data_IF_088048774350
#
_entry.id   IF_088048774350
#
_cell.length_a   1.000
_cell.length_b   1.000
_cell.length_c   1.000
_cell.angle_alpha   90.00
_cell.angle_beta   90.00
_cell.angle_gamma   90.00
#
_symmetry.space_group_name_H-M   'P 1'
#
loop_
_entity.id
_entity.type
_entity.pdbx_description
1 polymer ?
#
# COMPACT_ATOMS: atom_id res chain seq x y z
N UNK A 1 10.60 -10.87 -8.90
CA UNK A 1 11.39 -11.26 -6.91
C UNK A 1 11.02 -9.79 -6.39
N UNK A 2 9.85 -10.25 -4.92
CA UNK A 2 9.62 -9.23 -4.96
C UNK A 2 10.71 -8.68 -3.89
N UNK A 3 10.85 -7.00 -3.74
CA UNK A 3 12.21 -6.36 -3.07
C UNK A 3 10.91 -5.58 -2.24
N UNK A 4 11.58 -6.09 -0.98
CA UNK A 4 10.82 -5.33 0.42
C UNK A 4 12.22 -4.34 0.60
N UNK A 5 11.51 -2.76 0.76
CA UNK A 5 12.59 -1.23 1.11
C UNK A 5 12.08 -1.01 2.10
N UNK A 6 13.25 -0.69 3.33
CA UNK A 6 12.64 -0.35 4.40
C UNK A 6 13.58 0.78 4.50
N UNK A 7 13.49 1.94 5.08
CA UNK A 7 13.82 3.47 5.00
C UNK A 7 15.67 3.21 5.52
N UNK A 8 16.30 2.46 6.30
CA UNK A 8 17.76 1.99 6.42
C UNK A 8 18.32 0.67 5.11
N UNK A 9 17.36 0.67 4.20
CA UNK A 9 18.43 -0.15 3.12
C UNK A 9 17.37 -1.58 2.86
N UNK A 10 17.67 -2.01 1.54
CA UNK A 10 17.10 -3.17 0.77
C UNK A 10 17.04 -4.63 2.13
N UNK A 11 16.05 -5.11 2.22
CA UNK A 11 16.15 -6.01 3.41
C UNK A 11 16.15 -7.27 2.07
N UNK A 12 17.14 -8.60 2.36
CA UNK A 12 16.93 -9.56 1.44
C UNK A 12 15.55 -10.48 1.10
N UNK A 13 14.89 -10.18 0.25
CA UNK A 13 13.67 -11.02 -0.09
C UNK A 13 13.50 -12.70 -0.14
N UNK A 14 14.59 -13.05 0.52
CA UNK A 14 14.02 -14.65 0.63
C UNK A 14 13.34 -15.19 1.76
N UNK A 15 13.54 -13.96 2.71
CA UNK A 15 12.50 -14.53 4.59
C UNK A 15 11.15 -13.86 4.33
N UNK A 16 11.02 -13.43 3.70
CA UNK A 16 9.74 -12.59 3.54
C UNK A 16 8.57 -13.34 2.43
N UNK A 17 8.90 -14.25 1.82
CA UNK A 17 8.01 -14.86 0.96
C UNK A 17 7.02 -16.19 1.75
N UNK A 18 7.65 -16.07 3.22
CA UNK A 18 6.98 -17.04 3.72
C UNK A 18 5.93 -16.49 4.94
N UNK A 19 6.20 -15.20 5.24
CA UNK A 19 4.81 -14.71 6.27
C UNK A 19 3.67 -13.98 5.76
N UNK A 20 3.65 -13.56 4.30
CA UNK A 20 2.74 -12.55 3.46
C UNK A 20 1.66 -13.60 3.31
N UNK A 21 0.54 -13.60 3.55
CA UNK A 21 -0.87 -14.45 2.52
C UNK A 21 -0.95 -13.89 1.07
N UNK A 22 -0.29 -12.51 0.29
CA UNK A 22 -0.45 -12.32 -1.10
C UNK A 22 0.45 -13.37 -1.57
N UNK A 23 -0.53 -13.26 -2.71
CA UNK A 23 -0.17 -14.60 -3.49
C UNK A 23 1.23 -14.32 -4.74
N UNK A 24 1.81 -15.00 -5.48
CA UNK A 24 2.89 -15.04 -6.47
C UNK A 24 2.68 -13.61 -7.26
N UNK A 25 1.09 -12.82 -7.21
CA UNK A 25 1.30 -11.83 -7.68
C UNK A 25 1.56 -11.02 -7.40
N UNK A 26 2.37 -10.53 -6.21
CA UNK A 26 2.90 -9.41 -6.10
C UNK A 26 4.62 -9.40 -6.02
N UNK A 27 5.22 -10.82 -6.41
CA UNK A 27 6.59 -10.69 -6.98
C UNK A 27 7.15 -9.65 -7.34
N UNK A 28 6.40 -8.81 -8.21
CA UNK A 28 6.99 -7.70 -9.61
C UNK A 28 6.85 -6.62 -8.61
N UNK A 29 6.35 -6.30 -7.46
CA UNK A 29 6.36 -4.94 -6.66
C UNK A 29 7.64 -5.03 -5.85
N UNK A 30 7.83 -3.53 -5.90
CA UNK A 30 8.30 -2.54 -4.12
C UNK A 30 7.46 -2.94 -3.42
N UNK A 31 8.22 -3.33 -2.19
CA UNK A 31 7.46 -3.32 -0.88
C UNK A 31 7.76 -2.37 0.06
N UNK A 32 7.18 -1.17 0.45
CA UNK A 32 7.75 -0.15 0.88
C UNK A 32 6.91 -0.28 2.24
N UNK A 33 7.59 -0.38 4.07
CA UNK A 33 6.92 -0.32 4.86
C UNK A 33 7.90 1.01 5.68
N UNK A 34 6.64 1.85 5.79
CA UNK A 34 6.79 3.34 6.34
C UNK A 34 6.47 3.34 7.65
N UNK A 35 6.36 2.57 8.11
CA UNK A 35 5.68 2.57 9.40
C UNK A 35 6.41 0.92 10.62
N UNK A 36 7.21 1.62 12.07
CA UNK A 36 7.87 1.04 12.46
C UNK A 36 6.99 0.04 13.91
N UNK A 37 5.67 0.64 13.91
CA UNK A 37 4.92 -0.29 15.01
C UNK A 37 4.42 -1.23 14.43
N UNK A 38 4.28 -1.59 12.79
CA UNK A 38 3.70 -2.90 12.76
C UNK A 38 4.64 -4.10 12.99
N UNK A 39 3.92 -5.59 12.89
CA UNK A 39 4.17 -6.55 13.06
C UNK A 39 5.92 -6.77 11.85
N UNK A 40 5.26 -6.27 10.66
CA UNK A 40 6.21 -6.52 10.03
C UNK A 40 7.43 -5.38 9.93
N UNK A 41 7.40 -4.16 10.55
CA UNK A 41 8.56 -3.19 10.13
C UNK A 41 9.03 -3.61 11.73
N UNK A 42 8.61 -4.43 13.32
CA UNK A 42 9.22 -4.48 13.98
C UNK A 42 10.09 -5.85 13.89
N UNK A 43 9.99 -6.85 12.80
CA UNK A 43 10.17 -8.02 12.04
C UNK A 43 11.72 -7.53 10.78
N UNK A 44 11.53 -6.33 10.42
CA UNK A 44 12.36 -5.83 9.31
C UNK A 44 13.14 -4.73 10.13
N UNK A 45 13.24 -4.03 11.31
CA UNK A 45 13.79 -2.86 11.85
C UNK A 45 13.19 -1.77 10.53
N UNK A 46 11.95 -1.82 10.40
CA UNK A 46 11.50 -0.64 9.36
C UNK A 46 11.24 1.05 10.38
N UNK A 47 12.37 1.88 9.55
CA UNK A 47 12.23 3.06 10.66
C UNK A 47 10.71 3.53 9.74
N UNK A 48 10.62 4.56 10.80
CA UNK A 48 9.46 5.82 9.82
C UNK A 48 10.02 6.66 9.35
N UNK A 49 8.93 6.95 7.99
CA UNK A 49 9.43 7.42 6.90
C UNK A 49 8.61 8.29 6.90
N UNK A 50 9.31 9.56 6.56
CA UNK A 50 8.85 10.55 6.36
C UNK A 50 8.09 11.08 4.28
N UNK A 51 7.55 11.76 4.06
CA UNK A 51 6.90 12.16 2.02
C UNK A 51 8.32 11.92 1.68
N UNK A 52 9.37 12.57 2.50
CA UNK A 52 10.20 12.25 1.18
C UNK A 52 11.23 11.15 1.47
N UNK A 53 11.40 10.43 2.38
CA UNK A 53 12.01 8.90 2.59
C UNK A 53 11.06 7.58 1.96
N UNK A 54 9.65 8.04 1.72
CA UNK A 54 8.93 7.34 0.55
C UNK A 54 9.00 7.51 -0.66
N UNK A 55 9.35 9.15 -1.31
CA UNK A 55 9.82 8.96 -2.44
C UNK A 55 10.91 8.82 -2.79
N UNK A 56 12.14 8.84 -2.28
CA UNK A 56 13.85 8.34 -2.35
C UNK A 56 13.88 7.05 -2.66
N UNK A 57 12.62 5.97 -1.76
CA UNK A 57 12.49 4.78 -1.86
C UNK A 57 11.94 4.31 -2.90
N UNK A 58 11.11 5.05 -3.30
CA UNK A 58 10.47 4.98 -4.94
C UNK A 58 11.37 5.00 -6.37
N UNK A 59 11.66 6.33 -5.86
CA UNK A 59 13.39 6.39 -7.11
C UNK A 59 14.07 5.45 -7.06
N UNK A 60 14.78 4.73 -6.05
CA UNK A 60 15.63 3.87 -5.68
C UNK A 60 15.22 2.60 -6.46
N UNK A 61 13.71 2.34 -6.10
CA UNK A 61 13.14 1.26 -6.50
C UNK A 61 12.84 1.15 -8.31
N UNK A 62 12.34 2.63 -8.47
CA UNK A 62 12.59 2.59 -10.31
C UNK A 62 13.52 2.18 -11.06
N UNK A 63 14.72 2.99 -10.05
CA UNK A 63 16.31 2.72 -10.99
C UNK A 63 16.60 1.14 -10.67
N UNK A 64 16.36 0.48 -9.89
CA UNK A 64 16.61 -0.95 -10.33
C UNK A 64 15.76 -1.81 -10.67
N UNK A 65 14.40 -1.64 -10.60
CA UNK A 65 13.26 -2.15 -11.21
C UNK A 65 12.89 -1.53 -12.13
N UNK A 66 13.19 -0.88 -13.63
CA UNK A 66 12.49 -0.29 -14.79
C UNK A 66 11.13 -1.06 -15.07
N UNK A 67 11.34 -2.32 -15.13
CA UNK A 67 10.28 -3.20 -15.62
C UNK A 67 9.40 -3.40 -14.81
N UNK A 68 9.92 -3.14 -12.92
CA UNK A 68 8.57 -3.53 -12.08
C UNK A 68 6.96 -3.13 -12.34
N UNK A 69 5.98 -4.07 -11.93
CA UNK A 69 4.92 -4.10 -11.92
C UNK A 69 3.66 -2.62 -11.41
N UNK A 70 4.36 -2.18 -10.10
CA UNK A 70 4.09 -1.16 -8.95
C UNK A 70 4.63 -1.63 -7.60
N UNK A 71 4.04 -0.27 -7.11
CA UNK A 71 4.51 -0.27 -5.57
C UNK A 71 3.80 -1.31 -4.41
N UNK A 72 3.77 -1.50 -3.16
CA UNK A 72 2.80 -1.51 -2.36
C UNK A 72 3.56 -0.54 -0.82
N UNK A 73 2.56 0.25 -0.70
CA UNK A 73 2.47 1.15 0.36
C UNK A 73 2.20 1.26 1.55
N UNK A 74 3.08 0.45 2.71
CA UNK A 74 2.38 0.01 4.12
C UNK A 74 2.69 0.91 5.04
N UNK A 75 1.65 1.68 5.52
CA UNK A 75 1.96 2.14 7.05
C UNK A 75 1.89 1.81 8.13
N UNK A 76 1.41 0.77 7.80
CA UNK A 76 2.01 -0.61 9.02
C UNK A 76 0.29 -0.88 9.41
N UNK A 77 0.04 -2.26 10.09
CA UNK A 77 -0.58 -3.14 10.81
C UNK A 77 -0.88 -1.76 11.85
N UNK A 78 -2.14 -1.21 12.15
CA UNK A 78 -2.43 -0.58 13.41
C UNK A 78 -1.86 0.95 13.56
N UNK A 79 -1.40 1.65 11.92
CA UNK A 79 -1.84 3.18 11.41
C UNK A 79 -2.52 3.55 12.15
N UNK A 80 -2.42 5.09 12.48
CA UNK A 80 -3.30 5.75 13.54
C UNK A 80 -4.29 6.53 11.68
N UNK A 81 -3.42 7.32 10.81
CA UNK A 81 -4.01 7.41 9.72
C UNK A 81 -3.10 6.95 8.42
N UNK A 82 -3.97 6.83 7.47
CA UNK A 82 -3.87 6.05 6.04
C UNK A 82 -2.89 7.29 5.65
N UNK A 83 -1.93 6.66 4.20
CA UNK A 83 -1.32 7.26 3.26
C UNK A 83 -1.94 8.74 2.97
N UNK A 84 -1.78 9.98 3.30
CA UNK A 84 -1.93 10.91 2.82
C UNK A 84 -2.04 11.16 1.39
N UNK A 85 -3.75 11.44 0.37
CA UNK A 85 -3.60 12.01 -0.50
C UNK A 85 -2.60 12.35 -1.74
N UNK A 86 -2.07 13.60 -1.22
CA UNK A 86 -0.95 14.57 -1.61
C UNK A 86 -0.08 13.58 -1.62
N UNK A 87 0.38 12.93 -0.62
CA UNK A 87 1.38 11.56 -0.98
C UNK A 87 1.11 10.65 -2.47
N UNK A 88 0.18 10.44 -2.58
CA UNK A 88 -0.80 9.40 -3.69
C UNK A 88 -0.43 10.00 -4.86
N UNK A 89 -1.11 11.40 -4.72
CA UNK A 89 -0.74 11.95 -5.84
C UNK A 89 0.60 11.88 -6.64
N UNK A 90 1.42 12.72 -5.93
CA UNK A 90 2.85 12.64 -6.14
C UNK A 90 3.66 11.59 -7.05
N UNK A 91 3.48 10.44 -6.37
CA UNK A 91 3.95 8.49 -6.36
C UNK A 91 2.84 8.45 -7.52
N UNK A 92 1.27 8.79 -8.06
CA UNK A 92 1.09 9.12 -9.16
C UNK A 92 2.21 9.35 -10.56
N UNK A 93 2.47 10.63 -10.09
CA UNK A 93 3.36 11.29 -11.10
C UNK A 93 4.77 10.70 -11.31
N UNK A 94 5.24 10.03 -10.20
CA UNK A 94 6.88 9.26 -10.26
C UNK A 94 6.76 8.26 -11.27
N UNK A 95 5.47 7.40 -11.73
CA UNK A 95 5.12 6.08 -11.48
C UNK A 95 3.52 5.88 -12.27
N UNK A 96 3.59 6.97 -13.47
CA UNK A 96 2.43 7.08 -14.22
C UNK A 96 1.55 5.71 -15.06
N UNK A 97 2.07 4.80 -15.15
CA UNK A 97 2.03 4.11 -15.67
C UNK A 97 1.84 2.40 -14.77
N UNK A 98 2.35 2.27 -14.21
CA UNK A 98 2.65 1.00 -12.77
C UNK A 98 1.54 1.40 -11.02
N UNK A 99 1.65 0.30 -11.30
CA UNK A 99 0.11 0.09 -10.26
C UNK A 99 0.59 0.35 -8.56
N UNK A 100 0.08 1.46 -7.77
CA UNK A 100 -0.04 1.35 -6.43
C UNK A 100 -1.32 1.01 -5.67
N UNK A 101 -0.46 0.39 -4.54
CA UNK A 101 -1.19 -0.19 -3.74
C UNK A 101 -0.76 0.24 -2.71
N UNK A 102 -2.08 0.84 -1.16
CA UNK A 102 -2.00 1.41 -0.79
C UNK A 102 -2.73 0.69 0.60
N UNK A 103 -1.59 0.24 1.58
CA UNK A 103 -2.21 -0.39 3.09
C UNK A 103 -1.96 0.52 3.92
N UNK A 104 -2.43 0.36 5.13
CA UNK A 104 -2.19 0.46 6.93
C UNK A 104 -2.91 1.82 7.14
N UNK A 105 -4.19 1.76 8.37
CA UNK A 105 -4.63 3.06 8.56
C UNK A 105 -5.80 3.15 7.67
N UNK A 106 -6.48 2.59 7.17
CA UNK A 106 -7.87 2.72 6.39
C UNK A 106 -8.81 1.67 6.46
N UNK A 107 -10.09 2.39 7.06
CA UNK A 107 -10.61 2.38 8.03
C UNK A 107 -12.41 3.21 7.64
N UNK A 108 -12.17 3.29 6.26
CA UNK A 108 -13.61 4.02 6.18
C UNK A 108 -13.60 3.82 4.44
N UNK A 109 -14.55 3.71 4.02
CA UNK A 109 -14.73 3.71 2.38
C UNK A 109 -14.80 5.34 1.65
N UNK A 110 -14.92 6.15 2.45
CA UNK A 110 -14.49 7.66 2.33
C UNK A 110 -12.57 7.75 1.89
N UNK A 111 -12.62 7.13 3.04
CA UNK A 111 -10.75 6.79 2.66
C UNK A 111 -10.58 6.07 1.71
N UNK A 112 -10.60 5.21 0.78
CA UNK A 112 -10.84 4.58 -0.04
C UNK A 112 -10.92 5.27 -1.66
N UNK A 113 -12.58 5.94 -1.03
CA UNK A 113 -12.61 6.90 -2.35
C UNK A 113 -11.60 8.15 -2.73
N UNK A 114 -10.89 8.54 -1.31
CA UNK A 114 -10.04 9.86 -1.44
C UNK A 114 -8.80 9.04 -2.24
N UNK A 115 -8.08 7.88 -1.76
CA UNK A 115 -7.28 7.41 -2.21
C UNK A 115 -7.00 7.14 -3.69
N UNK A 116 -8.36 6.45 -4.21
CA UNK A 116 -8.45 6.13 -5.50
C UNK A 116 -8.31 7.58 -6.05
N UNK A 117 -9.11 8.50 -6.17
CA UNK A 117 -8.97 9.59 -6.75
C UNK A 117 -7.75 10.64 -6.56
N UNK A 118 -7.12 10.24 -5.64
CA UNK A 118 -5.62 10.51 -5.34
C UNK A 118 -4.68 9.56 -6.49
N UNK A 119 -5.26 8.51 -7.11
CA UNK A 119 -4.58 7.84 -8.12
C UNK A 119 -3.84 6.12 -7.84
N UNK A 120 -4.26 6.14 -6.33
CA UNK A 120 -4.45 4.54 -5.79
C UNK A 120 -5.34 3.76 -6.80
N UNK A 121 -5.05 2.68 -7.28
CA UNK A 121 -4.90 2.02 -7.68
C UNK A 121 -5.70 0.32 -6.93
N UNK A 122 -5.22 0.47 -5.87
CA UNK A 122 -5.86 -0.86 -5.03
C UNK A 122 -5.85 -0.59 -3.60
N UNK A 123 -6.80 -0.58 -2.59
CA UNK A 123 -6.87 -0.42 -1.30
C UNK A 123 -6.53 -1.81 -0.48
N UNK A 124 -5.80 -1.77 0.57
CA UNK A 124 -5.82 -2.77 1.22
C UNK A 124 -6.09 -2.43 2.80
N UNK A 125 -7.10 -2.83 3.37
CA UNK A 125 -8.06 -2.84 4.62
C UNK A 125 -8.16 -4.34 5.51
N UNK A 126 -7.43 -4.45 6.31
CA UNK A 126 -7.25 -5.30 7.17
C UNK A 126 -7.63 -5.05 8.27
N UNK A 127 -6.83 -4.12 9.49
CA UNK A 127 -7.34 -4.12 10.86
C UNK A 127 -8.45 -3.60 11.11
N UNK A 128 -9.38 -2.78 10.28
CA UNK A 128 -10.49 -2.38 10.61
C UNK A 128 -11.66 -3.62 10.52
N UNK A 129 -11.22 -4.75 9.46
CA UNK A 129 -12.30 -5.68 9.23
C UNK A 129 -11.93 -6.95 10.28
N UNK A 130 -10.64 -7.18 10.84
CA UNK A 130 -10.05 -7.89 12.23
C UNK A 130 -10.93 -7.57 13.16
N UNK A 131 -11.24 -6.18 13.37
CA UNK A 131 -11.84 -5.25 14.67
C UNK A 131 -13.41 -5.50 14.39
N UNK A 132 -13.67 -5.51 13.23
CA UNK A 132 -15.41 -5.83 12.30
C UNK A 132 -16.01 -6.67 12.14
N UNK A 133 -15.88 -7.66 12.80
CA UNK A 133 -15.97 -9.23 11.43
C UNK A 133 -17.64 -8.73 11.90
N UNK A 134 -18.19 -8.68 10.22
CA UNK A 134 -19.24 -8.24 9.81
C UNK A 134 -19.60 -7.09 9.04
N UNK A 135 -18.74 -6.28 9.25
CA UNK A 135 -18.64 -4.79 8.38
C UNK A 135 -18.74 -4.57 7.20
N UNK A 136 -18.38 -6.31 6.49
CA UNK A 136 -17.71 -6.02 4.73
C UNK A 136 -18.74 -5.50 4.24
N UNK A 137 -20.12 -6.52 4.52
CA UNK A 137 -20.53 -6.14 3.73
C UNK A 137 -21.49 -4.29 3.36
N UNK A 138 -21.57 -4.28 4.25
CA UNK A 138 -22.14 -2.33 4.73
C UNK A 138 -20.94 -1.37 4.31
N UNK A 139 -19.38 -1.91 4.32
CA UNK A 139 -18.20 -1.31 3.73
C UNK A 139 -18.48 -1.46 2.19
N UNK A 140 -18.61 -2.12 1.68
CA UNK A 140 -18.67 -2.58 0.39
C UNK A 140 -19.47 -1.58 -0.51
N UNK A 141 -20.83 -1.67 -0.13
CA UNK A 141 -22.05 -1.47 -0.37
C UNK A 141 -22.08 0.24 -0.22
N UNK A 142 -21.35 0.76 0.84
CA UNK A 142 -21.15 2.62 1.12
C UNK A 142 -19.78 2.93 -0.05
N UNK A 143 -19.26 1.98 -0.57
CA UNK A 143 -18.31 2.06 -1.46
C UNK A 143 -18.71 2.13 -2.41
N UNK A 144 -19.51 1.69 -2.58
CA UNK A 144 -20.19 1.19 -4.29
C UNK A 144 -20.60 2.71 -4.46
N UNK A 145 -21.07 3.43 -3.97
CA UNK A 145 -22.24 4.43 -3.90
C UNK A 145 -21.38 5.45 -4.07
N UNK A 146 -20.36 5.26 -3.78
CA UNK A 146 -19.41 6.89 -3.78
C UNK A 146 -18.24 6.22 -5.06
N UNK A 147 -18.11 5.05 -5.40
CA UNK A 147 -16.98 5.28 -6.53
C UNK A 147 -18.00 5.01 -7.95
N UNK A 148 -18.45 6.10 -8.61
CA UNK A 148 -19.45 6.31 -9.73
C UNK A 148 -18.09 5.97 -10.73
N UNK A 149 -18.19 4.41 -11.28
CA UNK A 149 -16.48 3.69 -11.79
C UNK A 149 -16.88 3.89 -13.34
N UNK A 150 -17.16 5.06 -14.50
CA UNK A 150 -16.43 5.51 -15.52
C UNK A 150 -15.19 4.55 -15.92
N UNK A 151 -14.89 3.60 -16.13
CA UNK A 151 -13.58 2.89 -16.81
C UNK A 151 -12.36 2.73 -16.28
N UNK A 152 -12.34 2.90 -14.76
CA UNK A 152 -10.91 2.27 -13.78
C UNK A 152 -10.93 1.18 -13.25
N UNK A 153 -9.75 0.53 -13.30
CA UNK A 153 -9.39 -0.66 -12.60
C UNK A 153 -9.34 -0.80 -11.44
N UNK A 154 -10.27 0.01 -10.19
CA UNK A 154 -9.88 -0.11 -9.17
C UNK A 154 -10.51 -1.36 -8.65
N UNK A 155 -10.02 -1.78 -7.40
CA UNK A 155 -9.52 -3.12 -6.48
C UNK A 155 -9.58 -2.83 -5.12
N UNK A 156 -9.96 -3.57 -4.14
CA UNK A 156 -9.78 -3.44 -2.99
C UNK A 156 -9.80 -5.48 -2.73
N UNK A 157 -8.51 -5.14 -1.69
CA UNK A 157 -7.79 -6.37 -0.86
C UNK A 157 -8.30 -6.14 0.48
N UNK A 158 -8.86 -7.37 1.08
CA UNK A 158 -9.11 -7.89 2.45
C UNK A 158 -8.73 -8.72 2.87
#
# INVERSE_FOLDING_TARGET
>A
MMDLYVGGGKLLTSFFKFFFPFGPELWDYGYLVTGPSSTVGRKTGAIKLDKNGIYSLIENYLKKNPNGKGVYIEQGSGAKEPLSEKVVRNVRKMMPSKEIIVGGGITSPQTVENLWRAGCDRCVVGTFFEKNPGKMRDFIENLFEKIDAPGGNFRISF
#
